data_IF_960472371736
#
_entry.id   IF_960472371736
#
_cell.length_a   1.000
_cell.length_b   1.000
_cell.length_c   1.000
_cell.angle_alpha   90.00
_cell.angle_beta   90.00
_cell.angle_gamma   90.00
#
_symmetry.space_group_name_H-M   'P 1'
#
loop_
_entity.id
_entity.type
_entity.pdbx_description
1 polymer ?
#
# COMPACT_ATOMS: atom_id res chain seq x y z
N UNK A 1 -19.37 -38.69 -10.75
CA UNK A 1 -19.89 -37.51 -10.27
C UNK A 1 -19.16 -37.28 -9.34
N UNK A 2 -18.54 -36.09 -10.10
CA UNK A 2 -17.47 -34.98 -9.43
C UNK A 2 -18.28 -33.31 -10.15
N UNK A 3 -19.02 -32.83 -9.11
CA UNK A 3 -18.89 -31.06 -9.40
C UNK A 3 -17.75 -30.17 -9.05
N UNK A 4 -17.66 -29.47 -10.34
CA UNK A 4 -16.45 -29.01 -10.39
C UNK A 4 -17.35 -27.69 -9.15
N UNK A 5 -16.01 -27.12 -8.51
CA UNK A 5 -16.16 -25.93 -7.69
C UNK A 5 -15.16 -25.04 -8.54
N UNK A 6 -16.09 -23.99 -9.13
CA UNK A 6 -15.24 -23.06 -10.22
C UNK A 6 -14.46 -22.02 -8.56
N UNK A 7 -12.78 -21.84 -8.59
CA UNK A 7 -12.77 -20.93 -7.12
C UNK A 7 -11.92 -19.58 -8.26
N UNK A 8 -12.33 -18.36 -8.44
CA UNK A 8 -12.56 -16.86 -8.91
C UNK A 8 -11.40 -16.27 -9.07
N UNK A 9 -10.81 -15.80 -10.42
CA UNK A 9 -9.17 -15.56 -10.49
C UNK A 9 -8.34 -14.26 -10.02
N UNK A 10 -8.72 -13.90 -8.79
CA UNK A 10 -8.71 -12.60 -8.56
C UNK A 10 -6.86 -12.77 -7.56
N UNK A 11 -6.69 -13.84 -7.08
CA UNK A 11 -5.02 -13.86 -6.53
C UNK A 11 -3.79 -13.92 -6.92
N UNK A 12 -4.01 -14.79 -8.64
CA UNK A 12 -3.00 -15.08 -8.96
C UNK A 12 -2.34 -13.36 -9.66
N UNK A 13 -3.48 -12.49 -10.24
CA UNK A 13 -2.86 -11.25 -10.37
C UNK A 13 -1.77 -9.82 -9.71
N UNK A 14 -1.71 -10.04 -8.02
CA UNK A 14 -0.87 -9.74 -7.40
C UNK A 14 0.41 -9.88 -7.55
N UNK A 15 0.84 -11.37 -7.70
CA UNK A 15 2.48 -11.86 -8.02
C UNK A 15 3.21 -11.58 -8.96
N UNK A 16 2.06 -11.72 -10.13
CA UNK A 16 2.36 -11.71 -11.39
C UNK A 16 2.65 -10.13 -12.00
N UNK A 17 2.10 -8.99 -11.35
CA UNK A 17 2.91 -7.68 -11.06
C UNK A 17 3.68 -7.33 -10.13
N UNK A 18 4.33 -8.07 -9.09
CA UNK A 18 5.68 -8.28 -8.30
C UNK A 18 6.79 -8.76 -9.44
N UNK A 19 6.70 -10.04 -10.06
CA UNK A 19 7.59 -10.54 -11.28
C UNK A 19 7.72 -9.32 -12.53
N UNK A 20 6.90 -8.58 -12.94
CA UNK A 20 7.07 -8.07 -14.08
C UNK A 20 7.45 -6.48 -13.66
N UNK A 21 7.14 -6.57 -12.16
CA UNK A 21 8.14 -5.05 -11.57
C UNK A 21 9.47 -5.16 -11.21
N UNK A 22 10.50 -6.55 -11.40
CA UNK A 22 11.62 -6.79 -11.10
C UNK A 22 12.16 -6.75 -12.70
N UNK A 23 11.52 -6.90 -13.34
CA UNK A 23 12.06 -7.44 -15.02
C UNK A 23 12.01 -6.37 -15.46
N UNK A 24 11.15 -5.10 -15.23
CA UNK A 24 11.08 -3.53 -16.22
C UNK A 24 12.26 -2.69 -15.48
N UNK A 25 12.30 -3.20 -14.15
CA UNK A 25 13.68 -1.94 -12.95
C UNK A 25 14.54 -2.57 -13.46
N UNK A 26 15.72 -3.44 -14.35
CA UNK A 26 16.71 -3.67 -14.95
C UNK A 26 16.74 -2.63 -16.19
N UNK A 27 16.01 -2.41 -16.79
CA UNK A 27 15.88 -1.89 -18.51
C UNK A 27 16.43 -0.19 -18.43
N UNK A 28 17.61 -0.34 -19.08
CA UNK A 28 18.41 0.98 -19.27
C UNK A 28 17.75 1.93 -20.41
N UNK A 29 16.55 1.45 -20.17
CA UNK A 29 15.15 2.30 -21.45
C UNK A 29 14.80 3.56 -20.43
N UNK A 30 14.70 3.67 -19.20
CA UNK A 30 14.00 5.05 -18.62
C UNK A 30 15.17 6.39 -18.34
N UNK A 31 16.36 6.18 -18.80
CA UNK A 31 17.67 7.03 -18.86
C UNK A 31 18.47 7.42 -20.25
N UNK A 32 17.85 6.87 -21.25
CA UNK A 32 18.32 8.09 -22.31
C UNK A 32 17.29 8.28 -23.29
N UNK A 33 17.89 9.59 -23.60
CA UNK A 33 17.00 10.66 -24.30
C UNK A 33 17.68 10.07 -25.97
N UNK A 34 16.04 9.36 -26.47
CA UNK A 34 16.38 9.21 -27.81
C UNK A 34 17.66 9.77 -28.53
N UNK A 35 18.95 9.13 -29.01
CA UNK A 35 19.97 10.11 -29.58
C UNK A 35 20.44 9.17 -30.59
N UNK A 36 19.48 8.24 -31.33
CA UNK A 36 19.71 7.46 -32.99
C UNK A 36 18.89 7.57 -33.83
N UNK A 37 19.07 7.84 -34.89
CA UNK A 37 18.19 7.67 -36.22
C UNK A 37 17.52 6.05 -36.24
N UNK A 38 16.81 5.77 -36.86
CA UNK A 38 15.88 4.45 -37.50
C UNK A 38 15.51 2.91 -36.64
N UNK A 39 14.85 3.32 -35.43
CA UNK A 39 13.74 2.36 -34.88
C UNK A 39 12.62 3.02 -34.33
N UNK A 40 11.51 3.46 -34.48
CA UNK A 40 10.20 3.08 -33.98
C UNK A 40 10.19 4.02 -32.24
N UNK A 41 10.00 5.32 -32.39
CA UNK A 41 9.14 6.11 -31.32
C UNK A 41 8.27 5.79 -31.45
N UNK A 42 7.44 4.34 -31.19
CA UNK A 42 6.32 4.35 -30.24
C UNK A 42 6.31 5.13 -28.71
N UNK A 43 5.88 5.87 -29.15
CA UNK A 43 5.72 6.76 -27.17
C UNK A 43 6.06 6.13 -26.42
N UNK A 44 7.52 6.59 -25.56
CA UNK A 44 7.85 6.08 -24.49
C UNK A 44 6.62 6.35 -23.49
N UNK A 45 6.18 7.41 -23.99
CA UNK A 45 5.19 7.72 -23.08
C UNK A 45 3.77 7.10 -22.29
N UNK A 46 3.97 5.88 -22.65
CA UNK A 46 2.33 4.87 -22.00
C UNK A 46 3.12 4.28 -21.31
N UNK A 47 4.77 3.67 -21.31
CA UNK A 47 5.22 2.95 -20.14
C UNK A 47 5.83 3.94 -19.08
N UNK A 48 6.06 5.23 -19.05
CA UNK A 48 6.94 5.74 -18.18
C UNK A 48 5.74 6.94 -17.72
N UNK A 49 4.49 6.78 -17.41
CA UNK A 49 3.70 7.15 -15.99
C UNK A 49 3.41 7.05 -15.56
N UNK A 50 5.14 6.42 -14.33
CA UNK A 50 5.07 6.44 -12.83
C UNK A 50 4.65 7.49 -12.08
N UNK A 51 3.49 7.49 -11.86
CA UNK A 51 2.99 8.91 -11.25
C UNK A 51 2.77 8.10 -9.83
N UNK A 52 3.78 8.28 -9.02
CA UNK A 52 3.74 7.57 -7.76
C UNK A 52 4.92 8.56 -7.11
N UNK A 53 4.81 9.03 -5.58
CA UNK A 53 5.25 10.27 -5.28
C UNK A 53 6.81 9.38 -4.60
N UNK A 54 7.92 10.35 -5.29
CA UNK A 54 9.09 9.82 -4.97
C UNK A 54 10.03 9.07 -6.57
N UNK A 55 11.04 10.01 -6.69
CA UNK A 55 12.44 10.03 -7.57
C UNK A 55 12.84 8.51 -6.98
N UNK A 56 12.80 7.67 -7.72
CA UNK A 56 13.42 6.38 -7.29
C UNK A 56 14.68 6.40 -6.61
N UNK A 57 14.79 5.99 -5.40
CA UNK A 57 15.99 6.31 -4.30
C UNK A 57 16.07 7.72 -3.61
N UNK A 58 15.45 8.34 -4.19
CA UNK A 58 15.59 9.87 -3.01
C UNK A 58 15.01 9.82 -2.27
N UNK A 59 15.17 10.81 -0.81
CA UNK A 59 14.42 10.89 0.31
C UNK A 59 12.91 11.85 -0.21
N UNK A 60 12.32 12.66 0.84
CA UNK A 60 11.22 12.96 0.88
C UNK A 60 11.42 14.46 0.16
N UNK A 61 12.37 15.16 0.84
CA UNK A 61 12.82 16.42 0.65
C UNK A 61 13.21 16.90 -0.81
N UNK A 62 14.22 16.17 -1.13
CA UNK A 62 14.83 15.68 -2.48
C UNK A 62 13.63 15.43 -3.76
N UNK A 63 12.78 14.81 -3.42
CA UNK A 63 11.87 14.35 -4.56
C UNK A 63 10.56 15.33 -4.84
N UNK A 64 10.47 16.01 -3.40
CA UNK A 64 9.56 16.89 -3.28
C UNK A 64 9.91 18.39 -4.34
N UNK A 65 11.50 18.55 -3.98
CA UNK A 65 11.87 19.94 -5.08
C UNK A 65 12.05 19.68 -6.13
N UNK A 66 12.04 18.26 -6.55
CA UNK A 66 12.61 18.06 -7.82
C UNK A 66 10.94 17.63 -8.64
N UNK A 67 9.62 17.49 -8.35
CA UNK A 67 8.56 16.94 -8.69
C UNK A 67 7.99 18.68 -8.69
N UNK A 68 8.14 19.31 -7.53
CA UNK A 68 7.61 21.07 -7.88
C UNK A 68 8.17 21.86 -9.39
N UNK A 69 9.04 21.42 -9.75
CA UNK A 69 9.85 21.67 -11.17
C UNK A 69 8.86 21.95 -11.85
N UNK A 70 7.67 20.72 -11.76
CA UNK A 70 6.93 20.97 -13.16
C UNK A 70 5.37 21.56 -12.67
N UNK A 71 4.90 21.48 -13.59
CA UNK A 71 3.29 21.88 -13.43
C UNK A 71 2.34 21.34 -11.90
N UNK A 72 1.02 22.36 -11.77
CA UNK A 72 0.55 21.36 -10.94
C UNK A 72 -0.08 20.62 -11.35
N UNK A 73 -0.18 19.81 -10.48
CA UNK A 73 -1.29 18.57 -10.51
C UNK A 73 -0.78 17.54 -11.90
N UNK A 74 0.51 17.48 -12.03
CA UNK A 74 1.12 16.59 -13.32
C UNK A 74 1.45 15.88 -11.98
N UNK A 75 2.20 15.28 -11.01
CA UNK A 75 2.79 14.54 -9.95
C UNK A 75 0.97 14.77 -8.39
N UNK A 76 1.82 13.80 -7.58
CA UNK A 76 1.36 14.01 -6.54
C UNK A 76 2.59 14.20 -5.59
N UNK A 77 2.46 15.60 -5.32
CA UNK A 77 3.75 16.36 -4.87
C UNK A 77 3.92 15.77 -3.14
N UNK A 78 4.86 15.01 -3.01
CA UNK A 78 5.19 14.06 -1.85
C UNK A 78 5.03 15.11 -0.65
N UNK A 79 4.15 14.55 0.86
CA UNK A 79 4.33 15.89 1.86
C UNK A 79 5.78 14.47 2.55
N UNK A 80 6.42 15.61 4.10
CA UNK A 80 7.15 15.26 4.71
C UNK A 80 7.41 15.30 5.77
N UNK A 81 7.81 14.06 6.41
CA UNK A 81 7.74 14.69 8.10
C UNK A 81 9.15 15.59 8.56
N UNK A 82 9.29 16.50 9.52
CA UNK A 82 10.52 17.16 10.17
C UNK A 82 11.70 16.48 9.79
N UNK A 83 12.02 14.83 9.99
CA UNK A 83 13.13 14.20 9.62
C UNK A 83 13.39 14.29 8.17
N UNK A 84 12.90 14.66 7.77
CA UNK A 84 12.57 13.92 6.26
C UNK A 84 12.52 12.65 5.48
N UNK A 85 11.82 11.95 6.50
CA UNK A 85 11.12 10.74 5.79
C UNK A 85 9.53 10.92 5.33
N UNK A 86 9.13 10.50 4.51
CA UNK A 86 7.92 10.47 3.58
C UNK A 86 7.03 10.71 5.05
N UNK A 87 5.77 11.22 4.98
CA UNK A 87 4.36 11.16 5.64
C UNK A 87 3.42 10.10 5.05
N UNK A 88 2.93 9.03 6.01
CA UNK A 88 2.69 7.90 5.04
C UNK A 88 1.05 8.06 4.63
N UNK A 89 0.87 8.97 4.58
CA UNK A 89 -0.66 9.45 4.25
C UNK A 89 -0.16 10.40 2.94
N UNK A 90 -0.60 9.63 2.02
CA UNK A 90 -0.08 11.39 0.43
C UNK A 90 -1.23 11.49 0.11
N UNK A 91 -1.50 12.55 -0.73
CA UNK A 91 -2.98 12.59 -1.62
C UNK A 91 -2.30 14.01 -2.51
N UNK A 92 -3.11 13.66 -3.92
CA UNK A 92 -3.47 14.87 -4.76
C UNK A 92 -3.51 15.93 -4.13
N UNK A 93 -3.61 17.20 -4.95
CA UNK A 93 -3.80 18.51 -4.62
C UNK A 93 -5.33 18.87 -4.98
N UNK A 94 -6.14 19.28 -4.07
CA UNK A 94 -7.18 19.08 -3.73
C UNK A 94 -8.09 17.48 -4.49
N UNK A 95 -7.52 16.63 -3.23
CA UNK A 95 -8.36 15.28 -3.42
C UNK A 95 -9.56 15.27 -3.47
N UNK A 96 -10.15 14.00 -4.56
CA UNK A 96 -11.30 13.50 -3.72
C UNK A 96 -11.42 12.39 -3.02
N UNK A 97 -12.29 11.53 -2.67
CA UNK A 97 -12.43 11.10 -1.85
C UNK A 97 -11.59 9.57 -2.00
N UNK A 98 -11.48 8.97 -2.93
CA UNK A 98 -10.00 7.88 -3.08
C UNK A 98 -9.30 8.49 -3.64
N UNK A 99 -8.43 9.93 -3.96
CA UNK A 99 -7.46 10.51 -4.35
C UNK A 99 -6.32 10.42 -3.36
N UNK A 100 -6.01 9.81 -2.17
CA UNK A 100 -5.00 8.83 -1.07
C UNK A 100 -4.75 7.58 -1.08
N UNK A 101 -3.64 7.62 -0.56
CA UNK A 101 -2.68 6.36 -0.95
C UNK A 101 -1.68 6.50 0.48
N UNK A 102 -1.59 5.27 0.71
CA UNK A 102 -0.47 5.26 1.61
C UNK A 102 1.16 4.64 0.69
N UNK A 103 2.43 5.10 1.91
CA UNK A 103 3.16 4.78 1.57
C UNK A 103 4.24 4.44 3.03
N UNK A 104 5.38 3.96 3.30
CA UNK A 104 6.03 3.76 4.17
C UNK A 104 7.13 5.01 4.44
N UNK A 105 7.84 5.31 5.29
CA UNK A 105 9.04 6.11 5.60
C UNK A 105 9.62 6.61 4.60
N UNK A 106 10.10 5.55 3.94
CA UNK A 106 11.03 5.37 2.76
C UNK A 106 10.70 6.05 1.54
N UNK A 107 9.40 5.85 1.07
CA UNK A 107 8.75 6.52 -0.22
C UNK A 107 8.01 4.65 -0.78
N UNK A 108 8.16 4.12 0.18
CA UNK A 108 7.55 2.62 -0.91
C UNK A 108 6.69 2.89 -0.57
N UNK A 109 5.82 2.06 -1.87
CA UNK A 109 4.16 2.46 -1.94
C UNK A 109 3.62 0.96 -1.05
N UNK A 110 2.95 1.42 -0.21
CA UNK A 110 1.55 0.67 0.08
C UNK A 110 0.28 0.47 -0.27
N UNK A 111 -0.29 1.38 -0.69
CA UNK A 111 -1.48 1.22 -1.40
C UNK A 111 -1.63 2.24 -2.56
N UNK A 112 -2.83 1.95 -3.85
CA UNK A 112 -3.01 2.99 -4.70
C UNK A 112 -4.01 4.10 -4.95
N UNK A 113 -4.00 5.00 -4.88
CA UNK A 113 -4.90 6.16 -4.87
C UNK A 113 -6.22 5.55 -6.27
N UNK A 114 -7.34 6.00 -6.33
CA UNK A 114 -8.45 5.71 -7.34
C UNK A 114 -9.10 4.12 -7.56
N UNK A 115 -8.69 3.52 -6.05
CA UNK A 115 -9.24 2.00 -6.40
C UNK A 115 -10.56 2.06 -5.58
N UNK A 116 -11.40 3.21 -5.49
CA UNK A 116 -12.61 3.03 -4.92
C UNK A 116 -12.58 2.86 -3.35
N UNK A 117 -11.60 3.16 -2.77
CA UNK A 117 -11.48 3.02 -1.71
C UNK A 117 -11.32 4.29 -0.70
N UNK A 118 -12.43 4.58 0.28
CA UNK A 118 -12.30 5.26 0.91
C UNK A 118 -11.26 5.48 2.16
N UNK A 119 -10.37 5.23 1.70
CA UNK A 119 -9.11 5.31 2.85
C UNK A 119 -9.33 6.24 3.92
N UNK A 120 -8.99 6.39 5.47
CA UNK A 120 -9.12 7.24 5.86
C UNK A 120 -7.51 7.14 7.56
N UNK A 121 -6.94 6.36 6.91
CA UNK A 121 -5.48 6.00 7.74
C UNK A 121 -4.83 4.90 6.89
N UNK A 122 -3.49 4.70 7.16
CA UNK A 122 -2.70 3.92 6.57
C UNK A 122 -1.67 2.88 7.58
N UNK A 123 -2.32 3.15 8.61
CA UNK A 123 -2.05 2.49 9.84
C UNK A 123 -1.87 0.72 9.38
N UNK A 124 -3.00 0.17 9.29
CA UNK A 124 -2.65 -1.36 8.92
C UNK A 124 -1.78 -1.33 7.65
N UNK A 125 -1.35 -0.69 6.91
CA UNK A 125 -0.48 -0.68 5.78
C UNK A 125 0.64 -0.70 6.30
N UNK A 126 1.04 0.60 6.95
CA UNK A 126 2.74 0.72 7.71
C UNK A 126 2.80 -0.49 8.63
N UNK A 127 2.14 -1.21 9.63
CA UNK A 127 2.47 -2.14 10.39
C UNK A 127 2.42 -3.55 9.70
N UNK A 128 1.41 -3.94 8.64
CA UNK A 128 1.75 -4.79 8.14
C UNK A 128 2.99 -4.99 7.31
N UNK A 129 3.36 -3.79 6.77
CA UNK A 129 4.65 -3.81 6.00
C UNK A 129 5.71 -4.03 6.91
N UNK A 130 5.70 -3.17 8.19
CA UNK A 130 6.96 -3.58 9.22
C UNK A 130 6.87 -5.05 9.58
N UNK A 131 5.71 -5.88 9.55
CA UNK A 131 5.86 -6.83 10.03
C UNK A 131 6.46 -7.94 8.75
N UNK A 132 6.12 -7.28 7.64
CA UNK A 132 6.47 -7.98 6.34
C UNK A 132 8.08 -8.15 6.59
N UNK A 133 8.31 -7.08 6.95
CA UNK A 133 10.29 -6.77 6.46
C UNK A 133 10.88 -7.57 8.22
N UNK A 134 10.34 -7.92 9.27
CA UNK A 134 10.83 -9.14 10.02
C UNK A 134 10.61 -10.35 9.65
N UNK A 135 9.29 -10.67 9.14
CA UNK A 135 9.13 -11.90 8.52
C UNK A 135 8.10 -12.05 7.24
N UNK A 136 9.29 -12.33 6.72
CA UNK A 136 8.86 -12.26 5.04
C UNK A 136 8.05 -13.51 4.59
N UNK A 137 8.30 -14.26 5.30
CA UNK A 137 7.16 -15.62 4.87
C UNK A 137 5.57 -15.54 5.16
N UNK A 138 4.96 -14.94 6.32
CA UNK A 138 4.06 -14.88 6.40
C UNK A 138 3.54 -13.87 5.64
N UNK A 139 2.29 -13.92 4.91
CA UNK A 139 0.96 -12.85 4.39
C UNK A 139 1.35 -11.50 5.66
N UNK A 140 1.53 -10.38 4.87
CA UNK A 140 0.34 -9.30 4.67
C UNK A 140 -0.53 -9.39 5.87
N UNK A 141 -0.86 -8.45 6.89
CA UNK A 141 -2.32 -8.32 7.46
C UNK A 141 -3.01 -7.69 6.78
N UNK A 142 -4.47 -8.37 6.63
CA UNK A 142 -5.58 -7.39 5.58
C UNK A 142 -6.02 -6.98 6.18
N UNK A 143 -6.26 -5.67 5.60
CA UNK A 143 -6.77 -4.32 5.83
C UNK A 143 -8.34 -4.45 5.49
N UNK A 144 -9.15 -3.08 5.63
CA UNK A 144 -10.14 -2.68 5.17
C UNK A 144 -10.08 -1.58 4.04
N UNK A 145 -11.46 -1.45 3.28
CA UNK A 145 -11.02 -0.79 2.63
C UNK A 145 -11.37 1.10 2.94
N UNK A 146 -10.93 1.54 4.52
CA UNK A 146 -10.81 3.03 5.05
C UNK A 146 -9.71 2.41 5.95
N UNK A 147 -8.50 1.59 5.89
CA UNK A 147 -7.32 1.36 6.03
C UNK A 147 -6.92 0.90 7.40
N UNK A 148 -7.83 0.01 8.01
CA UNK A 148 -7.73 -0.47 9.30
C UNK A 148 -7.73 -1.63 8.83
N UNK A 149 -7.36 -1.95 10.21
CA UNK A 149 -7.61 -3.66 10.09
C UNK A 149 -8.87 -4.74 10.80
N UNK A 150 -8.75 -5.63 9.54
CA UNK A 150 -9.75 -6.67 9.56
C UNK A 150 -9.68 -7.03 10.82
N UNK A 151 -10.93 -7.39 11.98
CA UNK A 151 -10.22 -7.95 13.38
C UNK A 151 -9.97 -9.29 13.31
N UNK A 152 -10.12 -10.60 12.23
CA UNK A 152 -9.60 -11.93 12.21
C UNK A 152 -8.40 -11.58 11.61
N UNK A 153 -6.81 -12.44 11.87
CA UNK A 153 -5.97 -12.24 11.30
C UNK A 153 -5.32 -13.49 11.41
N UNK A 154 -4.38 -13.84 10.22
CA UNK A 154 -4.25 -15.17 9.77
C UNK A 154 -2.93 -15.32 9.71
N UNK A 155 -2.11 -16.00 10.05
CA UNK A 155 -0.92 -16.51 8.96
C UNK A 155 -1.44 -17.41 8.29
N UNK A 156 -0.52 -17.60 7.39
CA UNK A 156 0.02 -18.81 6.55
C UNK A 156 0.93 -19.80 6.31
N UNK A 157 1.79 -19.14 7.34
CA UNK A 157 2.74 -19.91 7.78
C UNK A 157 2.84 -20.80 9.47
N UNK A 158 1.90 -20.04 9.50
CA UNK A 158 1.56 -21.55 11.38
C UNK A 158 0.31 -21.98 11.15
N UNK A 159 -0.10 -21.51 10.10
CA UNK A 159 -1.97 -21.58 9.87
C UNK A 159 -2.57 -21.14 11.37
N UNK A 160 -2.39 -20.33 12.39
CA UNK A 160 -3.66 -20.00 13.21
C UNK A 160 -4.10 -18.01 12.75
N UNK A 161 -4.70 -18.09 13.29
CA UNK A 161 -5.46 -17.08 13.62
C UNK A 161 -5.75 -16.04 14.72
N UNK A 162 -5.58 -14.81 15.05
CA UNK A 162 -5.42 -14.02 16.26
C UNK A 162 -6.59 -12.87 15.90
N UNK A 163 -7.18 -12.27 17.33
CA UNK A 163 -7.69 -11.10 16.86
C UNK A 163 -7.07 -9.86 16.95
N UNK A 164 -7.67 -8.88 16.42
CA UNK A 164 -6.85 -7.54 16.69
C UNK A 164 -8.17 -6.15 16.69
N UNK A 165 -7.57 -5.49 17.68
CA UNK A 165 -8.10 -3.84 17.11
C UNK A 165 -8.29 -3.46 15.57
N UNK A 166 -8.98 -2.25 15.41
CA UNK A 166 -9.19 -1.58 14.33
C UNK A 166 -7.73 -1.11 14.12
N UNK A 167 -6.84 -0.82 15.19
CA UNK A 167 -5.44 -0.42 15.11
C UNK A 167 -4.68 -1.65 15.10
N UNK A 168 -4.60 -2.87 15.23
CA UNK A 168 -3.32 -3.45 14.88
C UNK A 168 -3.53 -4.22 16.70
N UNK A 169 -3.80 -3.67 17.10
CA UNK A 169 -3.69 -4.43 18.67
C UNK A 169 -3.58 -5.72 18.88
N UNK A 170 -3.16 -6.66 19.45
CA UNK A 170 -3.65 -8.37 19.47
C UNK A 170 -4.66 -8.11 20.67
N UNK A 171 -5.86 -8.63 20.78
CA UNK A 171 -7.23 -8.78 21.91
C UNK A 171 -7.00 -10.11 21.98
N UNK A 172 -6.47 -11.21 21.21
CA UNK A 172 -6.55 -12.57 21.53
C UNK A 172 -5.33 -13.41 20.97
N UNK A 173 -5.10 -14.21 21.26
CA UNK A 173 -3.65 -15.28 20.73
C UNK A 173 -4.13 -15.77 19.68
N UNK A 174 -3.03 -15.87 19.02
CA UNK A 174 -3.07 -17.02 18.09
C UNK A 174 -3.79 -18.46 18.02
N UNK A 175 -4.82 -19.34 17.31
CA UNK A 175 -5.44 -20.89 17.61
C UNK A 175 -5.59 -20.68 16.31
N UNK A 176 -5.33 -21.95 15.76
CA UNK A 176 -5.80 -22.85 14.95
C UNK A 176 -6.84 -22.99 14.76
N UNK A 177 -7.90 -23.29 16.27
CA UNK A 177 -9.51 -23.17 16.34
C UNK A 177 -10.05 -22.36 15.79
N UNK A 178 -9.68 -21.09 15.59
CA UNK A 178 -9.88 -19.38 15.37
C UNK A 178 -10.56 -19.82 14.14
N UNK A 179 -11.66 -18.84 14.09
CA UNK A 179 -12.64 -18.55 12.86
C UNK A 179 -13.18 -16.88 12.66
N UNK A 180 -13.73 -16.95 13.78
CA UNK A 180 -14.16 -15.42 13.57
C UNK A 180 -13.53 -14.84 15.43
N UNK A 181 -13.99 -13.28 15.46
CA UNK A 181 -13.51 -12.97 16.20
C UNK A 181 -14.73 -11.67 17.06
N UNK A 182 -16.21 -12.44 16.76
CA UNK A 182 -17.17 -12.47 17.64
C UNK A 182 -17.15 -12.06 19.01
N UNK A 183 -16.62 -13.36 19.51
CA UNK A 183 -16.33 -13.45 21.22
C UNK A 183 -16.05 -12.06 21.75
N UNK A 184 -14.67 -11.40 21.25
CA UNK A 184 -14.17 -10.07 21.12
C UNK A 184 -14.97 -9.11 20.88
N UNK A 185 -16.06 -9.15 20.44
CA UNK A 185 -16.85 -7.51 19.65
C UNK A 185 -16.69 -6.49 20.42
N UNK A 186 -16.71 -6.87 21.89
CA UNK A 186 -16.66 -5.88 23.24
C UNK A 186 -15.42 -4.80 23.17
N UNK A 187 -14.62 -5.64 22.46
CA UNK A 187 -12.69 -5.00 22.90
C UNK A 187 -12.91 -3.82 21.05
N UNK A 188 -13.76 -4.32 20.33
CA UNK A 188 -13.56 -4.07 19.07
C UNK A 188 -14.53 -2.76 18.70
N UNK A 189 -15.39 -2.60 19.58
CA UNK A 189 -15.94 -1.13 19.58
C UNK A 189 -15.72 0.11 20.07
N UNK A 190 -14.31 0.09 20.78
CA UNK A 190 -13.41 1.10 21.48
C UNK A 190 -12.79 1.71 20.40
N UNK A 191 -13.07 3.25 20.29
CA UNK A 191 -12.39 4.46 20.06
C UNK A 191 -13.33 4.85 18.70
N UNK A 192 -14.04 5.69 18.94
CA UNK A 192 -14.97 6.46 18.22
C UNK A 192 -14.51 7.81 19.56
N UNK A 193 -14.92 7.26 20.87
CA UNK A 193 -14.85 7.87 22.19
C UNK A 193 -14.10 8.94 22.69
N UNK A 194 -12.69 8.43 22.40
CA UNK A 194 -11.26 9.19 23.64
C UNK A 194 -10.69 10.26 22.32
N UNK A 195 -11.12 11.11 21.49
CA UNK A 195 -10.51 12.24 20.59
C UNK A 195 -11.85 13.15 20.79
N UNK A 196 -12.31 12.81 21.42
CA UNK A 196 -13.42 14.64 22.27
C UNK A 196 -13.08 15.41 22.80
N UNK A 197 -12.11 14.86 23.96
CA UNK A 197 -11.47 15.02 25.47
C UNK A 197 -10.45 15.60 25.51
N UNK A 198 -9.75 16.58 25.08
CA UNK A 198 -8.25 17.39 25.27
C UNK A 198 -8.92 18.68 24.20
#
# INVERSE_FOLDING_TARGET
>A
MFHGFLVEPTLLAQDALRYLYDAVWHSEYCKTPCANKVLLCLSPAVLCEYRYPGYPGADCPTARKEMLKSPPGRWMTPKCNEDGSFQEWQCFDNPGPDDCMCVYRDGTLLSLPRRGENKETCICHVLSFEEFLINKEDRFMVCDSHGYFYPLQCSLETRKCWCVTKYGTVVAPPSADRKSCDDFAHLLKDTAAEVSAQ
#
